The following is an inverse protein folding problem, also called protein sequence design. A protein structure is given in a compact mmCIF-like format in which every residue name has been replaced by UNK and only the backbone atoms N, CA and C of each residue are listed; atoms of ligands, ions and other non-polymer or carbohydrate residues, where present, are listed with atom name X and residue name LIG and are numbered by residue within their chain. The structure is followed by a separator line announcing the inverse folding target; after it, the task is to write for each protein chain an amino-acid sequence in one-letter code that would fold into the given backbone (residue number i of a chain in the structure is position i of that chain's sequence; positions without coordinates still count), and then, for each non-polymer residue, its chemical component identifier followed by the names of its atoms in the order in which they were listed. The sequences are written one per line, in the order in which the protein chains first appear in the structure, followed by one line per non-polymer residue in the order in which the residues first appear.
data_IF_143908835059
#
_entry.id   IF_143908835059
#
_cell.length_a   1.000
_cell.length_b   1.000
_cell.length_c   1.000
_cell.angle_alpha   90.00
_cell.angle_beta   90.00
_cell.angle_gamma   90.00
#
_symmetry.space_group_name_H-M   'P 1'
#
loop_
_entity.id
_entity.type
_entity.pdbx_description
1 polymer ?
#
# COMPACT_ATOMS: atom_id res chain seq x y z
N UNK A 1 53.93 45.28 -52.02
CA UNK A 1 53.12 45.98 -51.38
C UNK A 1 52.10 44.28 -51.22
N UNK A 2 52.30 43.90 -49.73
CA UNK A 2 52.80 42.57 -49.01
C UNK A 2 50.98 42.64 -48.92
N UNK A 3 50.11 41.88 -48.96
CA UNK A 3 49.10 41.96 -48.92
C UNK A 3 48.56 40.82 -47.37
N UNK A 4 48.52 41.70 -46.43
CA UNK A 4 48.74 40.73 -45.16
C UNK A 4 47.16 40.55 -44.77
N UNK A 5 46.77 39.32 -45.22
CA UNK A 5 45.34 38.98 -44.60
C UNK A 5 45.16 38.36 -43.15
N UNK A 6 44.69 39.63 -43.32
CA UNK A 6 44.05 39.41 -41.11
C UNK A 6 43.31 38.13 -41.20
N UNK A 7 43.91 37.15 -40.30
CA UNK A 7 43.03 35.82 -39.79
C UNK A 7 41.87 36.40 -38.83
N UNK A 8 40.83 36.53 -39.66
CA UNK A 8 39.80 36.98 -37.78
C UNK A 8 39.97 35.61 -37.10
N UNK A 9 40.20 36.38 -35.77
CA UNK A 9 40.11 36.22 -34.82
C UNK A 9 39.03 35.20 -34.12
N UNK A 10 39.20 33.56 -34.57
CA UNK A 10 37.63 32.81 -34.12
C UNK A 10 37.45 33.51 -32.81
N UNK A 11 36.39 34.38 -32.37
CA UNK A 11 36.20 35.02 -31.41
C UNK A 11 35.11 33.43 -30.72
N UNK A 12 35.95 32.82 -29.72
CA UNK A 12 35.42 31.73 -29.00
C UNK A 12 34.14 32.58 -28.21
N UNK A 13 32.60 32.11 -28.84
CA UNK A 13 31.65 32.22 -28.18
C UNK A 13 31.57 31.54 -26.83
N UNK A 14 32.09 32.48 -26.47
CA UNK A 14 32.17 32.39 -24.39
C UNK A 14 30.49 32.21 -23.85
N UNK A 15 30.42 31.06 -23.37
CA UNK A 15 28.30 31.09 -23.65
C UNK A 15 28.44 32.27 -22.36
N UNK A 16 27.06 32.72 -22.97
CA UNK A 16 26.42 33.54 -21.65
C UNK A 16 26.27 32.99 -20.38
N UNK A 17 26.53 33.58 -19.56
CA UNK A 17 25.91 32.71 -18.06
C UNK A 17 25.00 32.91 -17.64
N UNK A 18 23.76 33.38 -18.60
CA UNK A 18 22.20 32.95 -18.39
C UNK A 18 21.55 31.83 -19.37
N UNK A 19 23.04 31.23 -20.42
CA UNK A 19 22.73 30.21 -20.77
C UNK A 19 23.50 28.67 -20.00
N UNK A 20 24.47 28.96 -19.30
CA UNK A 20 25.31 28.33 -18.16
C UNK A 20 24.79 28.09 -17.04
N UNK A 21 23.70 28.87 -16.31
CA UNK A 21 22.62 28.91 -15.21
C UNK A 21 21.92 28.14 -15.90
N UNK A 22 20.97 28.55 -16.97
CA UNK A 22 19.64 27.32 -17.42
C UNK A 22 20.16 26.10 -17.93
N UNK A 23 21.45 25.80 -18.46
CA UNK A 23 22.29 24.30 -18.32
C UNK A 23 22.41 23.56 -17.01
N UNK A 24 22.47 24.23 -16.00
CA UNK A 24 22.83 23.39 -14.65
C UNK A 24 21.79 23.15 -14.05
N UNK A 25 20.44 24.13 -14.72
CA UNK A 25 19.40 23.88 -14.27
C UNK A 25 18.43 22.73 -14.48
N UNK A 26 18.96 22.08 -16.52
CA UNK A 26 18.24 21.39 -16.97
C UNK A 26 19.24 19.91 -16.21
N UNK A 27 20.26 20.48 -16.05
CA UNK A 27 21.26 18.80 -15.20
C UNK A 27 20.62 18.50 -14.32
N UNK A 28 20.57 19.33 -13.12
CA UNK A 28 19.94 19.41 -12.04
C UNK A 28 18.80 18.49 -12.50
N UNK A 29 17.59 18.83 -13.12
CA UNK A 29 16.95 18.27 -13.12
C UNK A 29 16.78 17.00 -13.39
N UNK A 30 17.83 16.57 -14.40
CA UNK A 30 17.67 15.42 -15.22
C UNK A 30 18.47 14.55 -14.34
N UNK A 31 19.11 14.66 -13.38
CA UNK A 31 20.22 14.01 -12.50
C UNK A 31 18.56 13.72 -11.36
N UNK A 32 17.83 14.03 -11.19
CA UNK A 32 16.72 13.76 -10.10
C UNK A 32 15.64 12.68 -10.85
N UNK A 33 15.36 13.01 -12.27
CA UNK A 33 14.75 11.99 -12.50
C UNK A 33 14.78 11.30 -13.07
N UNK A 34 16.28 10.68 -13.14
CA UNK A 34 17.35 9.48 -13.25
C UNK A 34 17.54 9.32 -12.08
N UNK A 35 17.60 9.81 -10.73
CA UNK A 35 17.59 9.26 -9.43
C UNK A 35 16.47 8.76 -9.20
N UNK A 36 15.20 9.37 -9.51
CA UNK A 36 13.60 8.61 -9.09
C UNK A 36 13.53 7.34 -10.32
N UNK A 37 13.72 7.53 -11.53
CA UNK A 37 13.74 6.11 -12.24
C UNK A 37 14.76 4.71 -11.59
N UNK A 38 16.24 5.09 -10.66
CA UNK A 38 16.75 4.26 -10.20
C UNK A 38 16.47 3.89 -8.54
N UNK A 39 15.68 4.43 -8.16
CA UNK A 39 15.20 4.34 -7.11
C UNK A 39 13.66 3.28 -6.61
N UNK A 40 12.67 3.36 -8.63
CA UNK A 40 11.92 2.81 -8.90
C UNK A 40 12.15 1.43 -9.03
N UNK A 41 13.33 1.36 -9.69
CA UNK A 41 14.19 0.31 -10.09
C UNK A 41 14.36 -1.00 -8.48
N UNK A 42 14.99 -0.55 -8.10
CA UNK A 42 15.77 -0.65 -6.58
C UNK A 42 14.37 -1.15 -5.88
N UNK A 43 12.98 -0.22 -5.54
CA UNK A 43 12.18 -0.55 -5.13
C UNK A 43 11.22 -2.06 -5.70
N UNK A 44 11.69 -1.69 -7.10
CA UNK A 44 10.73 -2.88 -7.83
C UNK A 44 11.48 -4.48 -7.47
N UNK A 45 13.04 -4.60 -6.95
CA UNK A 45 13.63 -5.31 -6.79
C UNK A 45 13.23 -5.86 -5.61
N UNK A 46 13.06 -5.22 -4.54
CA UNK A 46 12.53 -5.54 -3.14
C UNK A 46 10.87 -6.09 -2.78
N UNK A 47 10.31 -5.16 -4.41
CA UNK A 47 8.81 -5.94 -4.31
C UNK A 47 8.84 -7.89 -4.56
N UNK A 48 9.70 -7.77 -5.77
CA UNK A 48 10.12 -9.28 -5.62
C UNK A 48 10.32 -10.20 -5.16
N UNK A 49 11.44 -9.51 -4.46
CA UNK A 49 12.09 -10.18 -3.06
C UNK A 49 11.09 -10.67 -1.67
N UNK A 50 9.93 -9.91 -1.78
CA UNK A 50 8.92 -9.70 -0.77
C UNK A 50 7.76 -11.10 -1.57
N UNK A 51 7.59 -11.28 -2.74
CA UNK A 51 6.60 -11.95 -3.26
C UNK A 51 7.63 -13.31 -3.21
N UNK A 52 8.64 -13.28 -3.76
CA UNK A 52 9.53 -14.34 -3.94
C UNK A 52 9.40 -15.18 -2.47
N UNK A 53 9.85 -14.52 -1.46
CA UNK A 53 9.92 -14.97 0.17
C UNK A 53 8.54 -15.22 0.70
N UNK A 54 7.07 -15.41 0.19
CA UNK A 54 5.90 -15.99 0.33
C UNK A 54 5.37 -16.61 -0.79
N UNK A 55 6.19 -17.47 -1.32
CA UNK A 55 5.46 -18.14 -2.75
C UNK A 55 3.80 -18.70 -2.11
N UNK A 56 3.90 -19.31 -0.83
CA UNK A 56 2.63 -20.25 -0.69
C UNK A 56 1.31 -19.17 -0.45
N UNK A 57 1.99 -17.64 -0.36
CA UNK A 57 1.27 -16.75 0.06
C UNK A 57 0.76 -15.96 -0.55
N UNK A 58 1.54 -15.34 -1.87
CA UNK A 58 1.22 -14.54 -2.72
C UNK A 58 0.97 -15.09 -3.92
N UNK A 59 -0.29 -15.66 -4.81
CA UNK A 59 -0.44 -16.56 -5.51
C UNK A 59 -0.89 -15.43 -7.00
N UNK A 60 -0.42 -15.62 -7.92
CA UNK A 60 -1.07 -15.00 -9.31
C UNK A 60 -1.73 -16.09 -10.13
N UNK A 61 -3.25 -15.42 -9.84
CA UNK A 61 -3.64 -16.11 -11.47
C UNK A 61 -4.09 -15.27 -12.67
N UNK A 62 -4.49 -15.82 -13.64
CA UNK A 62 -4.31 -14.92 -14.96
C UNK A 62 -4.71 -13.73 -15.13
N UNK A 63 -5.81 -13.55 -13.90
CA UNK A 63 -6.42 -12.04 -13.95
C UNK A 63 -6.07 -10.79 -12.43
N UNK A 64 -5.89 -12.31 -11.14
CA UNK A 64 -5.61 -11.14 -9.96
C UNK A 64 -4.33 -11.89 -9.34
N UNK A 65 -3.81 -11.26 -8.19
CA UNK A 65 -3.06 -11.42 -6.97
C UNK A 65 -4.24 -12.16 -5.88
N UNK A 66 -3.39 -13.09 -5.87
CA UNK A 66 -4.17 -13.73 -4.47
C UNK A 66 -3.34 -14.06 -3.18
N UNK A 67 -3.75 -12.98 -2.04
CA UNK A 67 -2.76 -13.19 -0.90
C UNK A 67 -3.54 -13.58 0.22
N UNK A 68 -2.89 -14.45 0.72
CA UNK A 68 -3.53 -15.58 1.94
C UNK A 68 -2.63 -14.71 3.20
N UNK A 69 -3.24 -13.76 4.00
CA UNK A 69 -3.51 -13.37 5.26
C UNK A 69 -3.56 -13.72 6.27
N UNK A 70 -2.95 -13.48 7.57
CA UNK A 70 -3.44 -14.62 8.48
C UNK A 70 -4.89 -14.36 9.25
N UNK A 71 -5.89 -13.70 8.84
CA UNK A 71 -7.04 -13.27 8.78
C UNK A 71 -8.03 -13.53 8.05
N UNK A 72 -7.70 -13.40 6.47
CA UNK A 72 -8.65 -13.35 5.31
C UNK A 72 -7.66 -13.81 4.19
N UNK A 73 -8.35 -13.77 3.29
CA UNK A 73 -7.83 -13.94 1.79
C UNK A 73 -8.06 -12.75 1.09
N UNK A 74 -7.01 -12.26 0.41
CA UNK A 74 -7.28 -10.77 -0.62
C UNK A 74 -7.04 -11.33 -1.73
N UNK A 75 -8.23 -10.79 -2.74
CA UNK A 75 -8.24 -10.95 -3.98
C UNK A 75 -7.96 -8.97 -4.47
N UNK A 76 -6.72 -9.03 -5.62
CA UNK A 76 -6.34 -7.97 -6.04
C UNK A 76 -6.39 -8.30 -7.75
N UNK A 77 -6.85 -7.62 -8.50
CA UNK A 77 -6.94 -7.50 -9.91
C UNK A 77 -5.40 -6.62 -10.35
N UNK A 78 -4.78 -7.53 -10.80
CA UNK A 78 -3.60 -7.51 -11.84
C UNK A 78 -3.87 -6.26 -12.16
N UNK A 79 -4.53 -5.58 -13.45
CA UNK A 79 -5.12 -4.87 -13.80
C UNK A 79 -5.14 -3.13 -12.99
N UNK A 80 -5.35 -3.44 -11.74
CA UNK A 80 -5.48 -2.33 -11.15
C UNK A 80 -3.97 -1.85 -10.50
N UNK A 81 -3.57 -2.77 -10.37
CA UNK A 81 -2.01 -2.01 -10.03
C UNK A 81 -1.14 -1.59 -11.67
N UNK A 82 -1.36 -2.47 -12.42
CA UNK A 82 -0.93 -2.42 -14.09
C UNK A 82 -1.08 -0.59 -14.39
N UNK A 83 -2.11 -0.57 -14.05
CA UNK A 83 -2.83 0.61 -14.75
C UNK A 83 -2.06 2.28 -13.77
N UNK A 84 -2.13 1.72 -12.43
CA UNK A 84 -1.21 3.05 -11.89
C UNK A 84 0.54 3.02 -12.19
N UNK A 85 0.90 1.77 -12.30
CA UNK A 85 2.36 1.60 -12.72
C UNK A 85 2.26 2.52 -14.28
N UNK A 86 1.48 2.46 -15.11
CA UNK A 86 1.84 2.60 -16.88
C UNK A 86 1.54 4.03 -16.11
N UNK A 87 0.86 4.79 -15.74
CA UNK A 87 0.30 6.24 -15.92
C UNK A 87 -0.51 6.65 -14.26
N UNK A 88 0.94 6.78 -13.58
CA UNK A 88 0.10 7.70 -12.20
C UNK A 88 -0.77 8.32 -11.93
N UNK A 89 -0.90 9.25 -12.93
CA UNK A 89 -1.80 10.63 -13.16
C UNK A 89 -3.48 10.39 -13.85
N UNK A 90 -3.44 8.93 -14.14
CA UNK A 90 -4.64 8.21 -14.73
C UNK A 90 -5.57 7.84 -13.56
N UNK A 91 -6.93 8.52 -13.63
CA UNK A 91 -7.63 7.77 -12.68
C UNK A 91 -7.94 7.96 -11.12
N UNK A 92 -7.74 9.00 -10.21
CA UNK A 92 -8.49 9.13 -9.10
C UNK A 92 -6.86 8.67 -8.02
N UNK A 93 -7.48 8.77 -6.48
CA UNK A 93 -6.30 8.68 -5.95
C UNK A 93 -6.36 7.41 -5.36
N UNK A 94 -4.94 6.89 -4.71
CA UNK A 94 -5.13 5.36 -4.37
C UNK A 94 -5.31 4.14 -5.00
N UNK A 95 -4.65 2.96 -4.53
CA UNK A 95 -4.95 1.65 -4.97
C UNK A 95 -6.65 1.53 -4.69
N UNK A 96 -6.90 0.33 -5.43
CA UNK A 96 -8.76 0.47 -5.48
C UNK A 96 -8.62 -0.37 -3.83
N UNK A 97 -10.17 -0.76 -3.62
CA UNK A 97 -10.41 -1.21 -2.35
C UNK A 97 -10.27 -2.64 -2.84
N UNK A 98 -9.38 -3.63 -1.82
CA UNK A 98 -9.01 -5.28 -2.05
C UNK A 98 -10.22 -6.23 -1.97
N UNK A 99 -10.59 -6.86 -2.40
CA UNK A 99 -12.20 -7.71 -2.54
C UNK A 99 -11.20 -8.35 -1.17
N UNK A 100 -11.75 -8.86 -0.61
CA UNK A 100 -11.50 -10.09 0.96
C UNK A 100 -12.24 -11.16 0.82
N UNK A 101 -12.32 -11.79 1.26
CA UNK A 101 -13.07 -13.62 1.49
C UNK A 101 -12.26 -13.92 3.11
N UNK A 102 -13.22 -15.07 3.54
CA UNK A 102 -12.95 -15.65 4.62
C UNK A 102 -11.65 -16.18 4.32
N UNK A 103 -10.57 -16.36 5.14
CA UNK A 103 -9.58 -17.48 5.06
C UNK A 103 -9.30 -18.70 4.05
N UNK A 104 -8.78 -19.13 3.19
CA UNK A 104 -8.76 -19.75 2.65
C UNK A 104 -9.69 -20.16 1.55
N UNK A 105 -11.05 -19.14 1.51
CA UNK A 105 -11.55 -19.17 0.49
C UNK A 105 -10.93 -18.05 -0.33
N UNK A 106 -11.93 -18.65 -2.15
CA UNK A 106 -11.92 -18.02 -3.22
C UNK A 106 -12.97 -17.54 -3.38
N UNK A 107 -14.00 -18.12 -3.10
CA UNK A 107 -15.17 -17.44 -3.44
C UNK A 107 -16.25 -17.51 -1.89
N UNK A 108 -17.29 -16.97 -1.57
CA UNK A 108 -18.18 -16.90 -0.74
C UNK A 108 -18.81 -15.64 -0.46
N UNK A 109 -18.70 -15.55 0.71
CA UNK A 109 -18.98 -14.14 1.64
C UNK A 109 -17.69 -13.33 1.17
N UNK A 110 -18.00 -12.32 0.65
CA UNK A 110 -17.46 -10.91 0.62
C UNK A 110 -17.53 -9.58 0.99
N UNK A 111 -16.02 -9.12 1.49
CA UNK A 111 -16.12 -7.53 1.90
C UNK A 111 -15.27 -6.69 0.86
N UNK A 112 -15.09 -5.94 1.13
CA UNK A 112 -14.05 -5.02 0.64
C UNK A 112 -13.24 -4.06 1.77
N UNK A 113 -11.63 -4.25 1.59
CA UNK A 113 -11.13 -3.77 2.43
C UNK A 113 -10.21 -2.82 1.83
N UNK A 114 -9.50 -1.57 2.45
CA UNK A 114 -8.92 -0.81 2.51
C UNK A 114 -7.82 -0.74 3.38
N UNK A 115 -6.75 -1.51 3.16
CA UNK A 115 -5.44 -1.65 3.66
C UNK A 115 -4.36 -0.68 3.01
N UNK A 116 -3.91 0.58 3.18
CA UNK A 116 -2.99 1.40 2.60
C UNK A 116 -2.22 1.86 3.97
N UNK A 117 -1.20 1.69 3.29
CA UNK A 117 0.39 2.25 4.25
C UNK A 117 0.11 3.85 4.52
N UNK A 118 0.29 4.46 5.58
CA UNK A 118 -0.20 5.74 6.04
C UNK A 118 0.78 6.87 5.14
N UNK A 119 -0.04 7.52 4.18
CA UNK A 119 0.09 8.44 3.30
C UNK A 119 0.85 9.32 3.72
N UNK A 120 1.11 9.90 5.29
CA UNK A 120 2.04 10.94 5.76
C UNK A 120 3.08 10.46 5.27
N UNK A 121 3.68 8.80 5.73
CA UNK A 121 4.91 8.25 5.79
C UNK A 121 5.60 7.78 5.13
N UNK A 122 4.78 7.80 3.72
CA UNK A 122 5.43 7.15 2.69
C UNK A 122 5.06 8.25 1.11
N UNK A 123 5.02 9.03 1.36
CA UNK A 123 5.29 10.44 0.30
C UNK A 123 5.89 10.63 -0.55
N UNK A 124 7.39 10.43 0.20
CA UNK A 124 8.83 10.40 -0.48
C UNK A 124 9.10 8.72 -0.87
N UNK A 125 8.24 7.90 -0.86
CA UNK A 125 8.89 6.29 -1.09
C UNK A 125 8.70 6.11 -2.59
N UNK A 126 9.36 5.25 -3.17
CA UNK A 126 9.45 4.98 -4.39
C UNK A 126 7.88 4.10 -4.90
N UNK A 127 6.97 4.28 -5.65
CA UNK A 127 6.10 3.03 -6.01
C UNK A 127 5.72 1.95 -5.87
N UNK A 128 6.96 1.72 -5.83
CA UNK A 128 6.91 -0.10 -5.82
C UNK A 128 7.32 -0.52 -3.91
N UNK A 129 7.91 0.52 -3.19
CA UNK A 129 7.86 0.29 -1.95
C UNK A 129 6.74 0.47 -1.38
N UNK A 130 5.67 1.40 -1.99
CA UNK A 130 4.15 1.61 -1.25
C UNK A 130 3.46 -0.01 -1.86
N UNK A 131 3.67 -0.49 -2.63
CA UNK A 131 3.23 -1.99 -3.20
C UNK A 131 3.81 -2.71 -2.11
N UNK A 132 4.76 -2.57 -2.02
CA UNK A 132 5.63 -3.70 -1.47
C UNK A 132 4.72 -3.72 0.52
N UNK A 133 5.19 -2.79 1.08
CA UNK A 133 3.92 -2.29 1.87
C UNK A 133 3.04 -3.02 2.12
N UNK A 134 2.11 -2.65 1.17
CA UNK A 134 0.94 -3.15 0.82
C UNK A 134 0.82 -4.62 0.95
N UNK A 135 1.31 -5.27 0.40
CA UNK A 135 1.47 -6.76 0.39
C UNK A 135 1.89 -6.91 1.69
N UNK A 136 2.98 -6.84 2.60
CA UNK A 136 3.18 -6.75 3.48
C UNK A 136 2.22 -6.84 5.18
N UNK A 137 1.67 -5.52 4.75
CA UNK A 137 0.31 -5.23 5.43
C UNK A 137 -0.84 -6.58 5.56
N UNK A 138 -1.14 -6.83 3.87
CA UNK A 138 -2.11 -7.81 3.74
C UNK A 138 -1.55 -9.24 4.44
N UNK A 139 -0.07 -9.51 4.29
CA UNK A 139 0.55 -10.87 4.62
C UNK A 139 0.22 -10.80 6.30
N UNK A 140 0.19 -10.02 6.76
CA UNK A 140 0.84 -9.51 8.25
C UNK A 140 -1.12 -8.06 8.85
N UNK A 141 -2.13 -8.98 8.38
CA UNK A 141 -3.36 -8.19 8.88
C UNK A 141 -3.35 -8.35 10.04
N UNK A 142 -3.25 -9.25 10.86
CA UNK A 142 -3.72 -9.40 12.50
C UNK A 142 -2.64 -8.87 12.99
N UNK A 143 -1.42 -8.01 12.70
CA UNK A 143 -0.44 -6.96 13.30
C UNK A 143 -1.16 -5.65 13.24
N UNK A 144 -1.60 -5.58 11.76
CA UNK A 144 -1.86 -4.17 11.11
C UNK A 144 -3.24 -3.63 11.35
N UNK A 145 -4.38 -4.74 12.25
CA UNK A 145 -5.95 -4.94 12.12
C UNK A 145 -5.98 -4.29 13.71
N UNK A 146 -4.88 -4.02 14.78
CA UNK A 146 -4.35 -3.50 15.90
C UNK A 146 -3.97 -1.73 15.79
N UNK A 147 -3.85 -1.45 15.04
CA UNK A 147 -3.28 -0.03 14.62
C UNK A 147 -4.60 0.89 14.40
N UNK A 148 -4.59 1.93 15.19
CA UNK A 148 -5.73 3.06 14.79
C UNK A 148 -6.46 3.22 13.43
N UNK A 149 -5.83 3.62 12.71
CA UNK A 149 -6.26 3.52 11.41
C UNK A 149 -6.90 2.77 10.34
N UNK A 150 -6.60 1.79 10.93
CA UNK A 150 -7.25 0.41 10.47
C UNK A 150 -8.02 -0.37 10.59
N UNK A 151 -9.46 0.73 10.41
CA UNK A 151 -10.80 0.53 10.81
C UNK A 151 -11.97 -0.27 9.54
N UNK A 152 -11.16 0.01 8.09
CA UNK A 152 -11.69 -0.86 7.45
C UNK A 152 -11.61 -2.46 7.67
N UNK A 153 -10.35 -2.20 8.02
CA UNK A 153 -9.98 -4.06 8.15
C UNK A 153 -10.56 -4.25 9.19
N UNK A 154 -10.96 -4.17 10.14
CA UNK A 154 -11.78 -4.67 11.55
C UNK A 154 -13.50 -4.73 10.70
N UNK A 155 -13.76 -3.47 10.25
CA UNK A 155 -14.89 -3.43 9.44
C UNK A 155 -15.14 -5.17 8.30
N UNK A 156 -14.05 -5.21 7.99
CA UNK A 156 -14.31 -6.24 6.37
C UNK A 156 -13.76 -7.38 8.02
N UNK A 157 -13.30 -7.60 8.77
CA UNK A 157 -13.39 -9.13 9.51
C UNK A 157 -14.68 -9.14 10.10
N UNK A 158 -15.34 -7.80 10.65
CA UNK A 158 -16.90 -8.23 11.15
C UNK A 158 -17.79 -8.45 10.33
N UNK A 159 -17.81 -8.26 9.11
CA UNK A 159 -18.70 -8.36 7.72
C UNK A 159 -18.12 -9.53 7.50
N UNK A 160 -17.16 -10.33 7.46
CA UNK A 160 -16.82 -11.93 6.94
C UNK A 160 -17.12 -12.76 7.80
N UNK A 161 -16.88 -12.33 9.11
CA UNK A 161 -17.11 -13.53 10.45
C UNK A 161 -18.08 -13.03 11.08
N UNK A 162 -18.50 -11.92 11.53
CA UNK A 162 -19.41 -11.48 12.76
C UNK A 162 -18.82 -11.43 14.11
N UNK A 163 -19.50 -11.75 15.16
CA UNK A 163 -18.56 -12.11 16.17
C UNK A 163 -17.89 -13.66 17.05
N UNK A 164 -18.47 -14.47 15.47
CA UNK A 164 -18.36 -15.91 16.09
C UNK A 164 -17.17 -16.43 16.26
N UNK A 165 -16.55 -17.39 16.41
CA UNK A 165 -15.27 -17.68 16.73
C UNK A 165 -14.99 -17.86 15.25
N UNK A 166 -13.35 -17.49 15.14
CA UNK A 166 -13.07 -17.19 13.15
C UNK A 166 -11.23 -17.03 13.59
N UNK A 167 -10.50 -16.76 12.57
CA UNK A 167 -9.23 -16.53 12.66
C UNK A 167 -8.88 -15.08 13.18
N UNK A 168 -10.37 -14.34 13.03
CA UNK A 168 -9.73 -13.09 13.32
C UNK A 168 -10.12 -13.05 15.11
N UNK A 169 -10.72 -13.89 15.88
CA UNK A 169 -11.28 -13.73 17.25
C UNK A 169 -10.50 -13.02 18.45
N UNK A 170 -9.22 -14.03 18.08
CA UNK A 170 -8.14 -13.29 19.27
C UNK A 170 -7.94 -11.82 18.92
N UNK A 171 -7.46 -11.83 18.26
CA UNK A 171 -6.96 -10.04 17.72
C UNK A 171 -8.42 -9.26 17.69
N UNK A 172 -9.70 -9.64 17.05
CA UNK A 172 -10.82 -8.88 17.38
C UNK A 172 -11.26 -8.78 18.90
N UNK A 173 -10.74 -9.68 20.10
CA UNK A 173 -10.66 -9.53 21.24
C UNK A 173 -9.75 -8.48 21.82
N UNK A 174 -8.62 -8.39 21.36
CA UNK A 174 -8.16 -7.25 21.97
C UNK A 174 -8.54 -6.17 21.45
N UNK A 175 -9.09 -6.18 20.30
CA UNK A 175 -9.30 -4.76 20.26
C UNK A 175 -10.68 -4.36 20.81
N UNK A 176 -11.50 -5.29 20.80
CA UNK A 176 -13.11 -4.80 21.50
C UNK A 176 -12.82 -4.17 22.74
N UNK A 177 -12.03 -5.45 23.32
CA UNK A 177 -11.73 -5.07 24.71
C UNK A 177 -11.31 -3.92 25.13
N UNK A 178 -10.08 -3.45 24.47
CA UNK A 178 -9.24 -2.45 24.61
C UNK A 178 -9.96 -1.26 24.43
N UNK A 179 -11.20 -1.21 23.67
CA UNK A 179 -11.78 -0.18 22.65
C UNK A 179 -13.22 -0.25 23.45
N UNK A 180 -13.48 -0.98 23.51
CA UNK A 180 -15.22 -1.01 24.32
C UNK A 180 -15.43 -1.18 25.95
N UNK A 181 -13.82 -1.26 26.53
CA UNK A 181 -14.45 -2.10 28.15
C UNK A 181 -15.23 -3.17 27.75
N UNK A 182 -15.81 -4.20 26.70
CA UNK A 182 -16.50 -5.35 27.02
C UNK A 182 -16.13 -6.42 27.03
N UNK A 183 -16.59 -7.04 26.79
CA UNK A 183 -16.21 -8.29 27.66
C UNK A 183 -16.27 -9.48 25.35
N UNK A 184 -15.41 -9.84 24.89
CA UNK A 184 -15.72 -10.32 23.75
C UNK A 184 -16.24 -11.77 23.93
N UNK A 185 -17.14 -12.35 23.85
CA UNK A 185 -17.34 -13.51 23.80
C UNK A 185 -17.89 -15.06 22.46
N UNK A 186 -16.45 -14.95 21.64
CA UNK A 186 -16.43 -15.24 20.34
C UNK A 186 -17.85 -16.73 20.10
N UNK A 187 -17.33 -17.54 21.29
CA UNK A 187 -18.26 -18.98 21.24
C UNK A 187 -20.02 -18.67 20.90
N UNK A 188 -20.35 -17.59 21.95
CA UNK A 188 -21.66 -17.06 22.34
C UNK A 188 -21.89 -15.82 21.13
N UNK A 189 -21.05 -15.62 20.05
CA UNK A 189 -21.17 -14.76 18.93
C UNK A 189 -21.76 -13.17 19.68
N UNK A 190 -21.08 -12.98 20.62
CA UNK A 190 -21.65 -11.56 21.57
C UNK A 190 -20.48 -10.88 22.20
N UNK A 191 -20.92 -9.68 22.26
CA UNK A 191 -20.06 -8.55 23.28
C UNK A 191 -20.86 -8.41 24.29
N UNK A 192 -20.61 -7.94 25.80
CA UNK A 192 -21.02 -7.88 26.97
C UNK A 192 -20.58 -6.75 26.91
N UNK A 193 -21.32 -5.29 27.26
CA UNK A 193 -20.56 -4.05 28.03
C UNK A 193 -21.71 -3.82 29.11
N UNK A 194 -20.46 -3.84 29.92
CA UNK A 194 -20.98 -3.32 31.36
C UNK A 194 -21.66 -1.73 31.33
N UNK A 195 -23.37 -1.75 31.29
CA UNK A 195 -23.91 -0.61 31.70
C UNK A 195 -24.40 0.05 32.72
N UNK A 196 -24.90 0.92 33.07
CA UNK A 196 -25.02 1.91 34.95
C UNK A 196 -25.97 0.53 35.77
N UNK A 197 -25.85 1.31 36.59
CA UNK A 197 -26.49 0.51 37.51
C UNK A 197 -27.07 -0.71 37.59
N UNK A 198 -25.82 -1.71 37.43
CA UNK A 198 -25.91 -3.30 37.37
C UNK A 198 -26.48 -3.96 36.03
N UNK A 199 -26.84 -3.07 34.92
CA UNK A 199 -27.33 -3.38 33.27
C UNK A 199 -26.25 -3.61 32.59
N UNK A 200 -26.46 -4.81 32.05
CA UNK A 200 -25.33 -5.13 30.83
C UNK A 200 -25.89 -4.97 29.46
N UNK A 201 -24.93 -4.59 28.26
CA UNK A 201 -25.98 -4.20 27.04
C UNK A 201 -24.90 -5.60 26.14
N UNK A 202 -25.70 -6.39 25.89
CA UNK A 202 -25.53 -7.81 24.60
C UNK A 202 -25.47 -7.02 23.53
N UNK A 203 -24.50 -7.70 22.62
CA UNK A 203 -24.46 -7.13 21.24
C UNK A 203 -23.98 -8.82 20.56
N UNK A 204 -25.67 -9.18 19.82
CA UNK A 204 -25.17 -10.46 19.49
C UNK A 204 -25.72 -10.26 17.61
#
# INVERSE_FOLDING_TARGET
MDDEFLMAEDIEETASPAWMYQKSKLDQFQNQIESGFMAMQTSFEYLMKTINKNPERIIFDVENIIVLGNLATYTIPVKSILSKLKNPFAGGGGLQATRTTRKGELKGKESNVCIQPDYKNVSELPGCDVLDSYFLMLLNDDKFILQKDHSPLRRAMLMLYGLSVSPASDVMKTWIESATGGEYKPEESAIEIKGTHGWKWRVS
#
